data_IF_139861495872
#
_entry.id   IF_139861495872
#
_cell.length_a   1.000
_cell.length_b   1.000
_cell.length_c   1.000
_cell.angle_alpha   90.00
_cell.angle_beta   90.00
_cell.angle_gamma   90.00
#
_symmetry.space_group_name_H-M   'P 1'
#
loop_
_entity.id
_entity.type
_entity.pdbx_description
1 polymer ?
#
# COMPACT_ATOMS: atom_id res chain seq x y z
N UNK A 1 -12.71 24.02 29.64
CA UNK A 1 -13.90 23.19 28.19
C UNK A 1 -13.28 21.53 27.69
N UNK A 2 -13.88 21.13 28.09
CA UNK A 2 -13.51 19.86 27.92
C UNK A 2 -13.67 19.31 26.24
N UNK A 3 -12.77 19.05 25.39
CA UNK A 3 -12.83 18.67 24.45
C UNK A 3 -13.72 17.64 24.54
N UNK A 4 -14.98 18.02 23.71
CA UNK A 4 -15.82 16.97 23.87
C UNK A 4 -15.22 15.88 23.34
N UNK A 5 -15.41 14.41 24.07
CA UNK A 5 -15.15 13.54 23.31
C UNK A 5 -15.22 13.46 21.83
N UNK A 6 -14.45 13.66 20.67
CA UNK A 6 -14.78 14.01 19.48
C UNK A 6 -14.88 12.42 19.20
N UNK A 7 -16.42 12.34 18.77
CA UNK A 7 -16.48 11.67 17.57
C UNK A 7 -16.20 11.87 16.43
N UNK A 8 -14.58 10.37 15.92
CA UNK A 8 -13.73 10.88 15.21
C UNK A 8 -14.69 9.88 13.88
N UNK A 9 -15.59 10.37 12.98
CA UNK A 9 -15.99 10.00 11.76
C UNK A 9 -14.96 10.26 10.91
N UNK A 10 -14.55 8.62 10.51
CA UNK A 10 -14.12 8.64 9.19
C UNK A 10 -14.94 8.27 8.08
N UNK A 11 -15.21 9.31 7.33
CA UNK A 11 -15.88 9.47 5.75
C UNK A 11 -15.04 8.91 4.52
N UNK A 12 -15.53 8.09 3.62
CA UNK A 12 -15.20 7.72 2.69
C UNK A 12 -15.50 8.04 1.04
N UNK A 13 -14.55 8.61 0.62
CA UNK A 13 -15.23 9.17 -1.02
C UNK A 13 -14.78 8.26 -2.06
N UNK A 14 -15.39 8.34 -2.90
CA UNK A 14 -15.12 7.62 -4.35
C UNK A 14 -15.30 7.85 -5.18
N UNK A 15 -14.16 8.58 -6.01
CA UNK A 15 -13.93 8.90 -7.68
C UNK A 15 -13.40 7.93 -8.29
N UNK A 16 -14.12 8.19 -9.82
CA UNK A 16 -13.55 7.58 -10.92
C UNK A 16 -12.47 8.84 -11.27
N UNK A 17 -11.21 8.22 -11.62
CA UNK A 17 -9.81 8.45 -12.00
C UNK A 17 -9.80 8.45 -13.51
N UNK A 18 -9.27 9.26 -14.20
CA UNK A 18 -8.86 8.87 -15.73
C UNK A 18 -7.48 9.50 -16.17
N UNK A 19 -6.55 8.15 -15.74
CA UNK A 19 -5.09 8.27 -16.08
C UNK A 19 -5.08 8.14 -17.80
N UNK A 20 -3.75 9.25 -17.98
CA UNK A 20 -3.12 8.75 -19.39
C UNK A 20 -2.20 7.70 -19.68
N UNK A 21 -2.11 7.63 -20.62
CA UNK A 21 -1.30 6.76 -21.07
C UNK A 21 0.08 6.36 -20.11
N UNK A 22 0.61 7.32 -19.89
CA UNK A 22 2.19 7.42 -19.10
C UNK A 22 2.01 7.01 -17.37
N UNK A 23 1.03 7.53 -17.20
CA UNK A 23 0.11 7.24 -15.70
C UNK A 23 -0.39 5.83 -15.50
N UNK A 24 -0.98 5.57 -16.67
CA UNK A 24 -1.47 3.80 -16.54
C UNK A 24 -0.43 2.90 -16.16
N UNK A 25 1.03 3.53 -17.06
CA UNK A 25 2.03 2.55 -17.16
C UNK A 25 2.74 2.71 -15.33
N UNK A 26 2.40 3.88 -14.58
CA UNK A 26 2.72 3.88 -13.80
C UNK A 26 2.17 3.18 -12.44
N UNK A 27 0.50 3.32 -12.62
CA UNK A 27 0.19 2.93 -11.78
C UNK A 27 0.02 1.12 -11.83
N UNK A 28 0.60 0.53 -13.32
CA UNK A 28 0.88 -0.60 -13.39
C UNK A 28 2.27 -1.16 -13.17
N UNK A 29 2.74 -0.57 -13.02
CA UNK A 29 4.28 -0.78 -11.81
C UNK A 29 4.10 -0.74 -10.59
N UNK A 30 3.15 0.47 -10.05
CA UNK A 30 3.14 0.43 -8.87
C UNK A 30 2.48 -0.96 -8.34
N UNK A 31 1.22 -1.32 -9.22
CA UNK A 31 0.55 -2.55 -8.27
C UNK A 31 1.60 -3.86 -8.77
N UNK A 32 2.64 -3.80 -9.44
CA UNK A 32 3.43 -5.07 -9.54
C UNK A 32 4.61 -4.85 -8.92
N UNK A 33 4.89 -3.69 -7.81
CA UNK A 33 5.80 -3.44 -6.66
C UNK A 33 5.35 -3.90 -5.64
N UNK A 34 3.75 -3.17 -5.62
CA UNK A 34 3.41 -3.29 -4.50
C UNK A 34 3.07 -5.04 -3.72
N UNK A 35 2.91 -5.97 -5.10
CA UNK A 35 2.90 -7.51 -5.18
C UNK A 35 3.85 -8.14 -4.59
N UNK A 36 4.91 -7.74 -5.75
CA UNK A 36 5.65 -8.15 -5.43
C UNK A 36 6.52 -8.34 -3.74
N UNK A 37 6.50 -6.79 -3.01
CA UNK A 37 6.46 -6.66 -2.04
C UNK A 37 6.01 -7.64 -0.67
N UNK A 38 4.63 -7.37 -1.53
CA UNK A 38 3.61 -8.42 -0.36
C UNK A 38 4.01 -9.92 -0.34
N UNK A 39 4.45 -10.17 -1.30
CA UNK A 39 4.92 -11.67 -1.61
C UNK A 39 6.27 -12.15 -1.26
N UNK A 40 7.13 -10.97 -1.64
CA UNK A 40 8.65 -11.41 -0.63
C UNK A 40 8.95 -11.78 0.73
N UNK A 41 7.53 -10.88 1.27
CA UNK A 41 8.28 -10.98 2.86
C UNK A 41 6.68 -12.18 3.30
N UNK A 42 6.11 -12.54 2.69
CA UNK A 42 5.03 -13.65 3.10
C UNK A 42 6.29 -14.85 2.47
N UNK A 43 6.88 -14.83 1.64
CA UNK A 43 7.81 -15.68 1.48
C UNK A 43 8.56 -16.02 2.72
N UNK A 44 9.23 -15.16 3.00
CA UNK A 44 10.08 -14.85 3.74
C UNK A 44 9.82 -15.09 5.56
N UNK A 45 8.79 -14.94 5.94
CA UNK A 45 8.18 -15.10 6.91
C UNK A 45 7.93 -16.21 6.88
N UNK A 46 7.12 -17.79 6.12
CA UNK A 46 7.03 -18.28 5.64
C UNK A 46 8.00 -19.53 6.37
N UNK A 47 9.35 -18.99 5.73
CA UNK A 47 10.49 -19.60 5.57
C UNK A 47 11.23 -19.20 7.05
N UNK A 48 11.13 -18.16 7.76
CA UNK A 48 11.67 -17.78 8.97
C UNK A 48 11.19 -18.90 9.87
N UNK A 49 9.75 -18.70 10.01
CA UNK A 49 9.11 -19.89 10.78
C UNK A 49 9.01 -21.36 10.82
N UNK A 50 9.28 -21.87 9.40
CA UNK A 50 9.62 -23.49 9.26
C UNK A 50 11.21 -23.64 9.89
N UNK A 51 11.96 -22.50 9.61
CA UNK A 51 13.36 -23.06 10.30
C UNK A 51 13.87 -22.65 11.43
N UNK A 52 13.17 -21.50 12.03
CA UNK A 52 13.36 -20.90 13.60
C UNK A 52 12.06 -20.72 14.41
N UNK A 53 10.89 -21.14 13.76
CA UNK A 53 9.53 -21.01 14.93
C UNK A 53 9.93 -19.56 15.53
N UNK A 54 9.91 -18.49 14.54
CA UNK A 54 10.27 -16.88 14.89
C UNK A 54 9.65 -16.38 13.78
N UNK A 55 9.12 -15.68 14.37
CA UNK A 55 8.21 -14.50 13.52
C UNK A 55 8.88 -13.15 13.12
N UNK A 56 8.93 -12.95 12.44
CA UNK A 56 9.60 -11.35 11.43
C UNK A 56 8.84 -10.95 11.65
N UNK A 57 8.92 -9.43 12.53
CA UNK A 57 8.06 -8.11 12.65
C UNK A 57 7.94 -7.22 11.78
N UNK A 58 6.64 -6.53 11.69
CA UNK A 58 6.91 -5.56 10.63
C UNK A 58 8.17 -4.55 10.60
N UNK A 59 8.59 -4.51 11.47
CA UNK A 59 9.60 -3.64 11.91
C UNK A 59 11.32 -3.90 10.89
N UNK A 60 11.14 -5.29 11.54
CA UNK A 60 11.94 -6.08 10.70
C UNK A 60 12.22 -5.77 9.65
N UNK A 61 10.94 -6.67 8.50
CA UNK A 61 10.52 -6.30 7.17
C UNK A 61 11.03 -5.01 6.61
N UNK A 62 10.40 -4.08 7.18
CA UNK A 62 10.76 -2.57 6.66
C UNK A 62 12.01 -2.16 6.60
N UNK A 63 12.97 -3.02 7.33
CA UNK A 63 14.54 -2.09 7.85
C UNK A 63 14.93 -3.50 6.14
N UNK A 64 14.46 -3.95 6.27
CA UNK A 64 15.25 -5.26 5.01
C UNK A 64 14.32 -4.81 3.92
N UNK A 65 13.65 -3.98 3.36
CA UNK A 65 12.73 -3.67 2.51
C UNK A 65 13.87 -2.14 2.33
N UNK A 66 14.38 -1.18 2.88
CA UNK A 66 14.98 -0.21 2.91
C UNK A 66 16.51 -0.60 2.61
N UNK A 67 16.73 -1.54 2.74
CA UNK A 67 18.71 -2.03 2.47
C UNK A 67 18.34 -2.41 1.03
N UNK A 68 16.89 -3.40 0.62
CA UNK A 68 17.10 -4.03 -0.84
C UNK A 68 16.59 -2.99 -1.77
N UNK A 69 16.14 -1.48 -1.53
CA UNK A 69 15.82 -0.72 -2.25
C UNK A 69 17.34 0.37 -2.67
N UNK A 70 18.48 -0.12 -1.78
CA UNK A 70 19.22 0.67 -2.21
C UNK A 70 20.13 -0.35 -3.18
N UNK A 71 19.79 -1.87 -3.43
CA UNK A 71 20.64 -2.52 -4.18
C UNK A 71 20.33 -2.29 -5.70
N UNK A 72 21.03 -2.45 -6.47
CA UNK A 72 21.02 -2.29 -7.70
C UNK A 72 20.41 -2.93 -8.22
N UNK A 73 19.74 -4.89 -8.08
CA UNK A 73 18.93 -5.57 -8.74
C UNK A 73 17.18 -5.29 -8.14
N UNK A 74 17.32 -4.22 -7.29
CA UNK A 74 15.58 -3.45 -6.65
C UNK A 74 16.29 -1.84 -7.20
N UNK A 75 16.45 -1.28 -7.68
CA UNK A 75 16.45 -0.11 -7.61
C UNK A 75 15.14 0.16 -8.59
N UNK A 76 14.44 -0.04 -8.89
CA UNK A 76 12.99 0.25 -9.58
C UNK A 76 12.05 0.04 -8.87
N UNK A 77 12.04 -0.38 -7.22
CA UNK A 77 11.28 -0.07 -6.19
C UNK A 77 11.76 1.49 -5.94
N UNK A 78 11.93 2.26 -6.32
CA UNK A 78 12.56 3.43 -5.71
C UNK A 78 11.88 4.83 -6.65
N UNK A 79 11.19 4.01 -7.42
CA UNK A 79 10.46 4.50 -8.81
C UNK A 79 9.04 4.41 -8.66
N UNK A 80 8.48 3.77 -7.46
CA UNK A 80 7.58 4.34 -6.90
C UNK A 80 6.94 4.76 -6.05
N UNK A 81 5.69 4.99 -5.27
CA UNK A 81 5.77 5.64 -3.73
C UNK A 81 5.47 4.47 -2.98
N UNK A 82 7.38 5.27 -2.27
CA UNK A 82 7.46 4.50 -0.80
C UNK A 82 6.42 4.38 -0.15
N UNK A 83 5.56 4.98 0.45
CA UNK A 83 4.38 4.60 1.38
C UNK A 83 3.76 3.36 0.75
N UNK A 84 3.19 3.60 -0.78
CA UNK A 84 2.70 2.22 -0.90
C UNK A 84 3.43 1.16 -0.51
N UNK A 85 4.74 0.78 -0.65
CA UNK A 85 5.48 -0.48 -0.61
C UNK A 85 5.70 -0.76 1.23
N UNK A 86 5.51 0.54 2.19
CA UNK A 86 4.99 0.57 3.00
C UNK A 86 3.69 0.01 3.81
N UNK A 87 2.66 0.49 2.84
CA UNK A 87 1.21 0.13 3.70
C UNK A 87 1.30 -1.29 2.76
N UNK A 88 1.82 -1.45 1.80
CA UNK A 88 1.53 -3.69 1.56
C UNK A 88 2.24 -4.33 2.79
N UNK A 89 3.98 -4.09 2.68
CA UNK A 89 4.13 -5.10 4.61
C UNK A 89 3.21 -4.77 5.57
N UNK A 90 2.52 -3.79 5.52
CA UNK A 90 1.27 -3.56 6.78
C UNK A 90 0.32 -4.45 6.77
N UNK A 91 -0.21 -4.20 5.14
CA UNK A 91 -1.64 -5.09 4.84
C UNK A 91 -1.04 -6.70 4.96
N UNK A 92 0.26 -7.05 4.76
CA UNK A 92 0.84 -8.18 5.49
C UNK A 92 0.88 -9.03 6.75
N UNK A 93 1.51 -7.92 7.27
CA UNK A 93 0.98 -7.61 8.89
C UNK A 93 -0.23 -7.97 9.47
N UNK A 94 -1.20 -7.36 8.72
CA UNK A 94 -2.64 -7.36 9.63
C UNK A 94 -3.11 -8.61 9.04
N UNK A 95 -2.59 -9.18 8.08
CA UNK A 95 -3.16 -10.34 7.40
C UNK A 95 -2.82 -11.56 8.29
N UNK A 96 -1.45 -11.46 9.20
CA UNK A 96 -1.43 -12.86 9.78
C UNK A 96 -1.74 -12.47 11.12
N UNK A 97 -1.71 -11.38 11.46
CA UNK A 97 -2.58 -10.82 12.90
C UNK A 97 -3.82 -11.22 13.01
N UNK A 98 -4.57 -11.39 11.45
CA UNK A 98 -6.29 -11.99 11.73
C UNK A 98 -6.26 -13.20 11.84
N UNK A 99 -5.27 -14.16 11.06
CA UNK A 99 -5.25 -15.61 11.36
C UNK A 99 -5.02 -15.77 12.09
N UNK A 100 -3.74 -15.30 13.43
CA UNK A 100 -3.49 -15.38 14.21
C UNK A 100 -4.86 -15.90 15.86
N UNK A 101 -5.86 -14.38 15.25
CA UNK A 101 -7.18 -14.28 16.21
C UNK A 101 -7.73 -15.02 15.81
N UNK A 102 -8.60 -14.98 14.58
CA UNK A 102 -9.37 -16.13 14.07
C UNK A 102 -8.83 -17.00 12.60
N UNK A 103 -8.04 -18.41 12.66
CA UNK A 103 -7.79 -19.16 12.08
C UNK A 103 -8.58 -19.59 10.85
N UNK A 104 -10.07 -19.17 11.03
CA UNK A 104 -11.28 -19.63 10.09
C UNK A 104 -10.95 -18.29 8.97
N UNK A 105 -10.24 -17.19 8.54
CA UNK A 105 -10.19 -16.65 7.64
C UNK A 105 -9.42 -16.97 7.19
N UNK A 106 -8.64 -18.01 7.36
CA UNK A 106 -7.05 -18.21 6.93
C UNK A 106 -6.02 -17.79 6.01
N UNK A 107 -4.86 -18.61 6.09
CA UNK A 107 -3.58 -18.24 6.19
C UNK A 107 -3.28 -17.23 4.80
N UNK A 108 -2.31 -16.10 5.05
CA UNK A 108 -2.33 -15.32 3.74
C UNK A 108 -1.91 -16.07 2.83
N UNK A 109 -1.82 -15.92 1.62
CA UNK A 109 -1.82 -16.13 0.36
C UNK A 109 -1.45 -15.53 -0.55
N UNK A 110 -0.09 -15.95 -1.45
CA UNK A 110 0.59 -14.71 -2.30
C UNK A 110 -0.44 -14.38 -3.66
N UNK A 111 -0.48 -13.19 -3.99
CA UNK A 111 -1.01 -12.61 -4.65
C UNK A 111 -0.59 -12.71 -6.13
N UNK A 112 -1.47 -12.65 -6.99
CA UNK A 112 -1.20 -13.30 -8.56
C UNK A 112 -1.60 -12.12 -9.59
N UNK A 113 -0.85 -11.55 -10.40
CA UNK A 113 -1.31 -10.73 -11.49
C UNK A 113 -2.45 -11.11 -12.24
N UNK A 114 -3.03 -12.59 -12.30
CA UNK A 114 -4.30 -12.69 -12.84
C UNK A 114 -5.62 -12.69 -12.17
N UNK A 115 -5.37 -12.20 -11.01
CA UNK A 115 -6.67 -12.28 -10.07
C UNK A 115 -7.39 -10.91 -10.28
N UNK A 116 -6.96 -9.94 -11.04
CA UNK A 116 -7.51 -8.88 -11.71
C UNK A 116 -7.69 -7.77 -10.41
N UNK A 117 -7.10 -7.91 -9.30
CA UNK A 117 -7.54 -6.89 -7.83
C UNK A 117 -6.22 -6.50 -8.05
N UNK A 118 -6.24 -5.27 -9.00
CA UNK A 118 -5.18 -4.03 -8.69
C UNK A 118 -5.23 -3.25 -7.91
N UNK A 119 -4.80 -3.17 -6.81
CA UNK A 119 -5.49 -1.78 -6.07
C UNK A 119 -3.82 -1.61 -5.29
N UNK A 120 -3.76 -0.23 -4.72
CA UNK A 120 -2.96 -0.14 -3.69
C UNK A 120 -3.19 1.01 -2.73
N UNK A 121 -2.96 1.29 -1.46
CA UNK A 121 -2.33 2.20 -0.50
C UNK A 121 -1.45 2.97 -0.37
N UNK A 122 -1.93 4.09 -0.50
CA UNK A 122 -0.99 5.17 0.25
C UNK A 122 -1.71 6.07 1.44
N UNK A 123 -0.77 6.97 1.81
CA UNK A 123 -1.14 8.22 2.71
C UNK A 123 -0.98 9.56 2.38
N UNK A 124 -1.65 10.15 2.72
CA UNK A 124 -1.34 11.70 2.34
C UNK A 124 -0.01 12.28 3.84
N UNK A 125 1.09 12.47 2.97
CA UNK A 125 2.16 13.15 4.32
C UNK A 125 2.71 14.22 3.71
N UNK A 126 2.36 15.07 4.53
CA UNK A 126 2.93 17.11 4.18
C UNK A 126 2.32 17.15 2.96
N UNK A 127 1.04 17.13 2.59
CA UNK A 127 0.31 17.54 1.50
C UNK A 127 1.01 16.37 0.27
N UNK A 128 1.40 15.77 0.24
CA UNK A 128 1.38 14.63 -0.73
C UNK A 128 0.82 13.73 -2.00
N UNK A 129 -0.64 14.37 -1.20
CA UNK A 129 -1.75 13.96 -1.71
C UNK A 129 -2.65 14.97 -1.65
N UNK A 130 -3.55 15.53 -3.14
CA UNK A 130 -4.25 16.91 -2.60
C UNK A 130 -5.25 16.17 -4.10
N UNK A 131 -6.83 16.90 -3.48
CA UNK A 131 -8.06 17.36 -4.39
C UNK A 131 -7.67 19.05 -5.02
N UNK A 132 -7.45 18.85 -6.38
CA UNK A 132 -7.31 19.70 -7.22
C UNK A 132 -8.31 20.03 -7.88
N UNK A 133 -8.73 21.09 -8.62
CA UNK A 133 -10.06 21.22 -9.42
C UNK A 133 -9.52 20.55 -10.49
N UNK A 134 -10.31 19.46 -10.56
CA UNK A 134 -10.58 18.75 -11.22
C UNK A 134 -9.47 17.50 -11.37
N UNK A 135 -8.74 17.16 -10.63
CA UNK A 135 -7.35 16.30 -10.44
C UNK A 135 -7.53 16.00 -9.23
N UNK A 136 -6.58 15.37 -9.15
CA UNK A 136 -6.00 13.94 -7.78
C UNK A 136 -4.62 14.38 -8.00
N UNK A 137 -4.11 15.13 -7.17
CA UNK A 137 -2.17 14.47 -7.00
C UNK A 137 -1.86 13.72 -6.22
N UNK A 138 -1.04 12.85 -6.62
CA UNK A 138 -0.69 11.49 -6.21
C UNK A 138 0.73 11.28 -6.10
N UNK A 139 1.72 10.91 -5.25
CA UNK A 139 2.97 10.94 -5.00
C UNK A 139 3.79 9.69 -6.57
N UNK A 140 4.33 10.12 -7.03
CA UNK A 140 4.89 9.39 -8.04
C UNK A 140 4.22 9.58 -9.99
N UNK A 141 2.80 9.81 -9.14
CA UNK A 141 1.63 9.72 -10.51
C UNK A 141 1.65 11.15 -11.03
N UNK A 142 1.74 12.12 -10.16
CA UNK A 142 1.21 13.55 -10.57
C UNK A 142 -0.20 13.56 -10.51
N UNK A 143 -0.74 14.24 -11.20
CA UNK A 143 -1.86 15.12 -11.08
C UNK A 143 -2.65 14.32 -12.24
N UNK A 144 -4.01 13.33 -11.93
CA UNK A 144 -4.50 12.52 -12.54
C UNK A 144 -6.06 13.10 -12.52
N UNK A 145 -6.63 13.21 -13.88
CA UNK A 145 -8.05 13.55 -14.34
C UNK A 145 -8.73 13.10 -13.24
N UNK A 146 -9.95 13.28 -12.54
CA UNK A 146 -10.88 13.04 -11.62
C UNK A 146 -12.04 13.83 -11.85
N UNK A 147 -13.04 12.70 -11.68
CA UNK A 147 -14.69 13.33 -11.74
C UNK A 147 -15.33 13.37 -10.39
N UNK A 148 -15.16 15.03 -10.15
CA UNK A 148 -15.61 14.60 -8.63
C UNK A 148 -17.04 15.47 -8.73
N UNK A 149 -17.63 14.64 -8.21
CA UNK A 149 -19.72 14.75 -7.75
C UNK A 149 -19.85 15.25 -6.75
N UNK A 150 -18.82 15.17 -5.77
CA UNK A 150 -19.26 16.09 -4.45
C UNK A 150 -17.59 16.77 -3.97
N UNK A 151 -17.84 17.77 -3.16
CA UNK A 151 -16.47 18.34 -2.48
C UNK A 151 -16.32 17.21 -1.49
N UNK A 152 -14.93 17.33 -1.26
CA UNK A 152 -14.37 16.28 -0.29
C UNK A 152 -13.62 17.86 0.81
N UNK A 153 -14.29 17.43 2.28
CA UNK A 153 -13.69 18.65 3.02
C UNK A 153 -12.13 18.45 3.19
N UNK A 154 -11.74 19.65 3.42
CA UNK A 154 -10.12 20.08 3.47
C UNK A 154 -9.67 19.78 4.67
#
# INVERSE_FOLDING_TARGET
MEKGSGIVANKAYKFRIYPNDEQKSLFAKTFGCVRMIYNHWLDRKITQYKENKTNITYTVCAKEMAEMKKTEEYAFLREVDSISLQQSLRHLDTAFQNFFKQPKTGFPRFKSKKSHKNSYSTMCINGNIAILDGYLKLPKIGQVRLKQHRPVPK
#
